data_IF_353259112449
#
_entry.id   IF_353259112449
#
_cell.length_a   1.000
_cell.length_b   1.000
_cell.length_c   1.000
_cell.angle_alpha   90.00
_cell.angle_beta   90.00
_cell.angle_gamma   90.00
#
_symmetry.space_group_name_H-M   'P 1'
#
loop_
_entity.id
_entity.type
_entity.pdbx_description
1 polymer ?
#
# COMPACT_ATOMS: atom_id res chain seq x y z
N UNK A 1 -19.20 0.99 -23.49
CA UNK A 1 -18.84 2.23 -22.60
C UNK A 1 -18.68 1.77 -21.27
N UNK A 2 -17.29 1.96 -20.64
CA UNK A 2 -17.52 1.53 -19.45
C UNK A 2 -18.03 1.90 -18.17
N UNK A 3 -18.71 0.86 -17.83
CA UNK A 3 -19.43 1.22 -16.68
C UNK A 3 -18.37 1.63 -15.23
N UNK A 4 -18.86 2.86 -14.20
CA UNK A 4 -18.30 3.33 -13.26
C UNK A 4 -17.94 1.62 -12.27
N UNK A 5 -19.25 1.06 -12.43
CA UNK A 5 -18.84 -0.09 -11.24
C UNK A 5 -17.42 -0.72 -11.77
N UNK A 6 -17.23 -1.33 -13.05
CA UNK A 6 -15.98 -1.86 -13.44
C UNK A 6 -14.49 -1.09 -12.99
N UNK A 7 -14.86 0.20 -12.98
CA UNK A 7 -13.79 1.07 -12.32
C UNK A 7 -13.76 1.11 -11.19
N UNK A 8 -15.07 0.78 -10.41
CA UNK A 8 -15.00 0.65 -8.78
C UNK A 8 -13.58 0.24 -7.87
N UNK A 9 -13.40 -1.09 -8.65
CA UNK A 9 -12.27 -1.76 -7.48
C UNK A 9 -11.05 -0.79 -7.51
N UNK A 10 -10.33 -0.23 -8.71
CA UNK A 10 -9.74 0.76 -8.46
C UNK A 10 -9.61 1.90 -7.89
N UNK A 11 -10.28 2.03 -6.59
CA UNK A 11 -10.30 3.03 -5.91
C UNK A 11 -10.96 2.84 -4.56
N UNK A 12 -11.35 1.29 -3.89
CA UNK A 12 -11.43 1.02 -3.03
C UNK A 12 -10.83 1.81 -1.84
N UNK A 13 -11.04 1.68 -0.46
CA UNK A 13 -10.74 2.26 0.34
C UNK A 13 -9.68 1.56 1.35
N UNK A 14 -8.22 1.80 1.81
CA UNK A 14 -7.55 0.95 2.63
C UNK A 14 -8.09 1.45 3.89
N UNK A 15 -8.31 0.04 4.79
CA UNK A 15 -8.84 0.38 5.67
C UNK A 15 -8.07 -0.42 7.00
N UNK A 16 -6.82 -1.25 6.09
CA UNK A 16 -6.06 -1.32 7.26
C UNK A 16 -4.63 -1.19 6.16
N UNK A 17 -3.88 -0.22 6.52
CA UNK A 17 -2.63 0.06 6.04
C UNK A 17 -1.26 -1.33 6.41
N UNK A 18 -0.41 -1.14 5.50
CA UNK A 18 0.53 -2.58 5.59
C UNK A 18 1.44 -2.12 6.67
N UNK A 19 2.27 -1.94 7.35
CA UNK A 19 3.13 -0.75 8.14
C UNK A 19 4.56 -1.22 8.91
N UNK A 20 4.98 -0.94 9.07
CA UNK A 20 6.16 -1.51 9.83
C UNK A 20 5.68 -1.21 11.69
N UNK A 21 6.08 -2.57 11.77
CA UNK A 21 5.60 -2.68 13.26
C UNK A 21 6.25 -1.10 14.22
N UNK A 22 7.97 -1.21 14.01
CA UNK A 22 8.82 0.14 14.86
C UNK A 22 7.96 1.33 14.26
N UNK A 23 7.61 1.33 12.76
CA UNK A 23 6.99 2.33 12.19
C UNK A 23 5.72 3.11 13.35
N UNK A 24 4.82 2.07 13.10
CA UNK A 24 4.07 1.84 13.88
C UNK A 24 4.49 2.45 15.71
N UNK A 25 4.67 2.14 16.58
CA UNK A 25 5.76 2.63 17.80
C UNK A 25 5.88 3.64 17.82
N UNK A 26 6.95 3.89 17.03
CA UNK A 26 8.05 5.60 16.94
C UNK A 26 6.54 6.08 16.68
N UNK A 27 5.14 5.95 15.62
CA UNK A 27 4.38 7.09 15.40
C UNK A 27 3.32 7.14 17.04
N UNK A 28 3.03 6.18 17.36
CA UNK A 28 2.18 5.90 18.50
C UNK A 28 3.25 7.01 19.79
N UNK A 29 4.19 6.72 19.83
CA UNK A 29 4.99 7.11 21.16
C UNK A 29 5.72 8.24 20.97
N UNK A 30 4.94 9.47 19.91
CA UNK A 30 5.22 10.67 19.82
C UNK A 30 6.21 11.17 19.35
N UNK A 31 7.48 10.09 18.45
CA UNK A 31 8.83 10.36 18.03
C UNK A 31 8.66 11.27 16.70
N UNK A 32 7.96 11.47 16.32
CA UNK A 32 7.38 12.05 14.83
C UNK A 32 6.83 13.20 14.75
N UNK A 33 6.93 14.49 14.26
CA UNK A 33 6.20 14.96 13.83
C UNK A 33 5.44 15.00 12.84
N UNK A 34 5.06 13.84 12.21
CA UNK A 34 4.39 13.40 11.06
C UNK A 34 2.56 13.23 11.24
N UNK A 35 1.85 13.73 10.79
CA UNK A 35 0.17 13.63 11.50
C UNK A 35 -0.45 12.68 11.49
N UNK A 36 0.23 11.56 10.67
CA UNK A 36 -0.57 10.33 9.97
C UNK A 36 0.62 9.05 10.01
N UNK A 37 -0.19 7.98 10.52
CA UNK A 37 1.08 6.71 9.89
C UNK A 37 1.57 6.50 8.54
N UNK A 38 0.54 7.13 8.04
CA UNK A 38 1.06 6.77 6.48
C UNK A 38 2.17 8.12 6.30
N UNK A 39 1.76 9.15 6.41
CA UNK A 39 2.71 10.17 6.20
C UNK A 39 4.43 10.00 6.95
N UNK A 40 4.58 9.00 8.05
CA UNK A 40 6.15 8.82 8.90
C UNK A 40 6.55 7.93 7.86
N UNK A 41 5.96 6.52 7.90
CA UNK A 41 6.08 5.09 6.89
C UNK A 41 6.55 5.69 6.01
N UNK A 42 8.02 4.63 5.26
CA UNK A 42 8.38 4.79 4.29
C UNK A 42 8.50 3.09 3.53
N UNK A 43 7.88 2.97 2.81
CA UNK A 43 7.89 1.25 2.56
C UNK A 43 8.11 1.37 1.17
N UNK A 44 8.58 0.13 0.16
CA UNK A 44 8.80 -0.44 -0.92
C UNK A 44 8.05 -1.38 -1.33
N UNK A 45 7.26 -1.38 -2.39
CA UNK A 45 6.21 -2.56 -2.47
C UNK A 45 6.65 -3.01 -4.22
N UNK A 46 6.95 -4.19 -4.18
CA UNK A 46 7.60 -4.78 -5.52
C UNK A 46 7.09 -6.25 -5.42
N UNK A 47 7.47 -6.48 -7.10
CA UNK A 47 7.28 -8.44 -7.05
C UNK A 47 7.88 -8.88 -7.11
N UNK A 48 8.31 -10.19 -6.45
CA UNK A 48 9.55 -10.99 -6.28
C UNK A 48 9.04 -11.93 -7.18
N UNK A 49 9.89 -13.44 -7.17
CA UNK A 49 9.78 -14.39 -8.01
C UNK A 49 8.56 -15.52 -7.15
N UNK A 50 8.40 -15.09 -6.04
CA UNK A 50 7.05 -15.61 -5.66
C UNK A 50 5.96 -14.69 -5.68
N UNK A 51 5.53 -13.55 -5.44
CA UNK A 51 4.86 -12.50 -5.07
C UNK A 51 4.69 -11.29 -4.88
N UNK A 52 4.40 -10.86 -3.81
CA UNK A 52 4.74 -9.31 -3.81
C UNK A 52 5.55 -9.37 -2.05
N UNK A 53 6.33 -8.24 -2.26
CA UNK A 53 6.99 -8.28 -1.02
C UNK A 53 6.87 -6.59 -0.83
N UNK A 54 6.60 -6.31 1.10
CA UNK A 54 6.45 -5.42 1.69
C UNK A 54 7.71 -5.09 2.46
N UNK A 55 8.48 -3.54 2.20
CA UNK A 55 9.59 -3.13 2.86
C UNK A 55 9.99 -2.10 3.35
N UNK A 56 10.19 -2.16 4.63
CA UNK A 56 10.65 -0.99 5.23
C UNK A 56 11.69 -0.21 5.03
N UNK A 57 11.66 0.54 4.64
CA UNK A 57 12.83 1.84 4.08
C UNK A 57 14.06 2.13 5.71
N UNK A 58 12.90 2.91 6.62
CA UNK A 58 13.54 3.27 7.36
C UNK A 58 14.38 2.35 8.34
N UNK A 59 13.58 1.50 8.85
CA UNK A 59 14.39 0.28 9.62
C UNK A 59 14.83 -0.87 9.05
N UNK A 60 14.81 -0.84 7.85
CA UNK A 60 15.80 -1.61 6.55
C UNK A 60 14.91 -3.42 7.34
N UNK A 61 13.78 -3.13 7.15
CA UNK A 61 13.29 -4.81 7.17
C UNK A 61 12.46 -4.74 6.80
N UNK A 62 11.77 -6.51 6.49
CA UNK A 62 10.57 -6.57 5.50
C UNK A 62 9.50 -6.97 6.68
N UNK A 63 8.75 -5.70 5.80
CA UNK A 63 7.25 -6.26 6.66
C UNK A 63 6.20 -7.14 6.68
N UNK A 64 6.37 -7.74 5.56
CA UNK A 64 5.46 -8.99 4.77
C UNK A 64 5.77 -9.17 3.18
N UNK A 65 5.53 -10.61 2.98
CA UNK A 65 5.88 -11.29 1.83
C UNK A 65 4.50 -12.06 1.37
N UNK A 66 4.04 -11.57 0.33
CA UNK A 66 2.77 -12.28 0.00
C UNK A 66 3.21 -13.69 -1.25
N UNK A 67 3.01 -14.73 -0.48
CA UNK A 67 3.41 -15.87 -1.81
C UNK A 67 2.16 -16.42 -2.52
N UNK A 68 2.36 -15.99 -3.55
CA UNK A 68 1.31 -16.43 -4.88
C UNK A 68 1.07 -17.76 -5.01
N UNK A 69 2.08 -18.23 -4.59
CA UNK A 69 2.31 -20.27 -4.81
C UNK A 69 1.92 -20.22 -5.93
N UNK A 70 2.60 -19.62 -7.19
CA UNK A 70 2.78 -20.01 -8.69
C UNK A 70 1.58 -19.70 -8.84
N UNK A 71 0.71 -19.05 -8.17
CA UNK A 71 -0.85 -18.50 -9.04
C UNK A 71 -0.84 -16.91 -9.69
N UNK A 72 -1.38 -17.26 -10.73
CA UNK A 72 -1.65 -15.78 -11.65
C UNK A 72 -2.62 -15.17 -10.41
N UNK A 73 -2.37 -14.03 -10.18
CA UNK A 73 -3.31 -13.30 -9.95
C UNK A 73 -3.83 -11.93 -10.74
N UNK A 74 -5.03 -11.49 -10.49
CA UNK A 74 -5.04 -10.79 -11.71
C UNK A 74 -5.09 -8.95 -10.63
N UNK A 75 -4.15 -8.40 -11.63
CA UNK A 75 -3.34 -7.53 -11.52
C UNK A 75 -4.27 -6.03 -12.44
N UNK A 76 -4.15 -5.02 -11.70
CA UNK A 76 -4.64 -4.26 -12.72
C UNK A 76 -3.66 -2.78 -12.68
N UNK A 77 -2.97 -2.49 -13.61
CA UNK A 77 -1.80 -1.34 -13.42
C UNK A 77 -2.29 -0.14 -13.83
N UNK A 78 -3.42 0.35 -14.29
CA UNK A 78 -4.11 1.24 -14.74
C UNK A 78 -3.57 3.21 -14.19
N UNK A 79 -3.53 2.80 -13.32
CA UNK A 79 -3.13 3.67 -12.45
C UNK A 79 -3.85 5.05 -12.67
N UNK A 80 -5.37 4.63 -12.45
CA UNK A 80 -6.41 5.65 -13.14
C UNK A 80 -6.67 6.73 -11.70
N UNK A 81 -6.56 8.16 -12.09
CA UNK A 81 -6.92 8.98 -11.35
C UNK A 81 -8.25 9.06 -10.55
N UNK A 82 -8.38 9.71 -9.57
CA UNK A 82 -9.70 10.37 -9.40
C UNK A 82 -10.31 11.20 -9.75
N UNK A 83 -11.23 11.62 -10.38
CA UNK A 83 -11.37 12.97 -11.20
C UNK A 83 -12.05 13.89 -10.07
N UNK A 84 -11.50 15.05 -9.81
CA UNK A 84 -12.27 15.97 -9.04
C UNK A 84 -13.67 16.53 -9.42
N UNK A 85 -14.53 16.95 -8.22
CA UNK A 85 -16.24 16.97 -9.11
C UNK A 85 -15.98 18.48 -10.34
N UNK A 86 -14.92 19.45 -8.89
CA UNK A 86 -15.53 20.62 -10.12
C UNK A 86 -14.74 21.08 -11.30
N UNK A 87 -14.30 20.13 -11.89
CA UNK A 87 -13.56 20.19 -12.66
C UNK A 87 -14.22 19.99 -14.06
#
# INVERSE_FOLDING_TARGET
MSDLKELEHLFNQISEPIVCVKCSDEFISGQTDAKSLQEYVSVDVGFTKRGLQIWCQRHQLNICHINFEDQKLESDFRCLEKKQKNL
#
